data_IF_355154352613
#
_entry.id   IF_355154352613
#
_cell.length_a   1.000
_cell.length_b   1.000
_cell.length_c   1.000
_cell.angle_alpha   90.00
_cell.angle_beta   90.00
_cell.angle_gamma   90.00
#
_symmetry.space_group_name_H-M   'P 1'
#
loop_
_entity.id
_entity.type
_entity.pdbx_description
1 polymer ?
#
# COMPACT_ATOMS: atom_id res chain seq x y z
N UNK A 1 15.60 7.98 -30.06
CA UNK A 1 16.14 8.07 -28.66
C UNK A 1 17.70 7.67 -29.17
N UNK A 2 17.88 6.64 -28.97
CA UNK A 2 19.31 5.81 -29.05
C UNK A 2 20.40 7.32 -29.88
N UNK A 3 19.87 7.45 -30.91
CA UNK A 3 20.54 8.66 -31.40
C UNK A 3 20.98 9.60 -30.89
N UNK A 4 20.18 10.14 -30.11
CA UNK A 4 19.94 11.54 -29.34
C UNK A 4 21.09 11.18 -28.27
N UNK A 5 20.63 10.27 -27.35
CA UNK A 5 21.35 9.86 -26.29
C UNK A 5 22.83 9.58 -26.36
N UNK A 6 23.28 8.98 -27.54
CA UNK A 6 24.80 9.20 -28.63
C UNK A 6 25.12 10.03 -28.35
N UNK A 7 24.11 11.18 -28.85
CA UNK A 7 25.04 12.55 -28.61
C UNK A 7 24.71 13.55 -27.57
N UNK A 8 25.13 12.70 -26.54
CA UNK A 8 24.70 12.91 -24.69
C UNK A 8 23.43 14.07 -24.58
N UNK A 9 22.51 14.02 -25.61
CA UNK A 9 21.13 14.44 -24.82
C UNK A 9 20.81 13.68 -23.30
N UNK A 10 20.33 14.67 -22.57
CA UNK A 10 20.03 13.95 -21.38
C UNK A 10 18.80 13.36 -20.65
N UNK A 11 17.74 14.08 -21.40
CA UNK A 11 16.92 13.40 -21.66
C UNK A 11 16.77 12.43 -22.14
N UNK A 12 17.27 12.34 -23.65
CA UNK A 12 17.02 11.15 -24.46
C UNK A 12 17.41 9.71 -23.47
N UNK A 13 19.04 9.89 -23.60
CA UNK A 13 19.29 9.31 -22.17
C UNK A 13 18.96 9.11 -21.08
N UNK A 14 18.10 9.62 -20.02
CA UNK A 14 17.49 8.87 -19.22
C UNK A 14 15.79 8.23 -19.98
N UNK A 15 15.06 8.61 -21.37
CA UNK A 15 14.10 8.04 -21.75
C UNK A 15 14.49 6.33 -21.97
N UNK A 16 16.04 6.67 -22.79
CA UNK A 16 16.52 5.53 -23.05
C UNK A 16 17.13 4.22 -22.09
N UNK A 17 17.12 5.00 -20.85
CA UNK A 17 17.29 4.15 -19.93
C UNK A 17 16.17 3.45 -19.31
N UNK A 18 14.75 4.69 -18.76
CA UNK A 18 13.30 3.58 -18.86
C UNK A 18 12.93 2.69 -19.67
N UNK A 19 13.42 2.72 -21.25
CA UNK A 19 12.89 2.07 -22.74
C UNK A 19 13.65 0.54 -22.07
N UNK A 20 15.17 0.36 -21.74
CA UNK A 20 15.64 -0.65 -21.42
C UNK A 20 15.01 -1.12 -19.82
N UNK A 21 14.69 -0.45 -19.19
CA UNK A 21 14.35 -1.15 -17.45
C UNK A 21 12.76 -1.50 -17.94
N UNK A 22 11.84 -1.05 -18.57
CA UNK A 22 10.49 -1.55 -19.12
C UNK A 22 10.43 -2.64 -19.99
N UNK A 23 11.77 -2.66 -21.04
CA UNK A 23 11.37 -3.68 -22.37
C UNK A 23 10.91 -3.24 -23.31
N UNK A 24 10.30 -2.00 -23.59
CA UNK A 24 9.68 -1.00 -24.43
C UNK A 24 9.95 -1.18 -25.71
N UNK A 25 10.18 -1.83 -26.64
CA UNK A 25 10.89 -1.61 -27.74
C UNK A 25 12.13 -2.24 -28.23
N UNK A 26 12.51 -2.37 -26.73
CA UNK A 26 14.22 -3.28 -26.54
C UNK A 26 14.10 -4.46 -25.80
N UNK A 27 15.07 -4.91 -26.04
CA UNK A 27 15.00 -6.26 -24.35
C UNK A 27 15.43 -5.73 -23.33
N UNK A 28 14.74 -6.24 -22.19
CA UNK A 28 14.38 -5.85 -21.35
C UNK A 28 16.24 -5.88 -20.42
N UNK A 29 16.83 -4.90 -20.10
CA UNK A 29 17.93 -4.92 -19.41
C UNK A 29 18.60 -3.55 -18.21
N UNK A 30 18.80 -4.28 -17.21
CA UNK A 30 18.44 -3.26 -15.95
C UNK A 30 20.31 -2.84 -15.80
N UNK A 31 20.90 -3.59 -16.72
CA UNK A 31 22.40 -3.15 -16.84
C UNK A 31 22.69 -1.77 -17.78
N UNK A 32 22.11 -1.80 -19.15
CA UNK A 32 21.85 -1.05 -19.77
C UNK A 32 21.20 0.03 -19.54
N UNK A 33 19.55 -0.38 -18.61
CA UNK A 33 18.66 0.68 -18.22
C UNK A 33 19.93 1.93 -17.14
N UNK A 34 20.75 1.03 -16.05
CA UNK A 34 21.72 2.14 -15.09
C UNK A 34 22.81 2.83 -16.10
N UNK A 35 23.51 1.76 -16.72
CA UNK A 35 24.44 2.72 -17.91
C UNK A 35 23.57 4.21 -18.44
N UNK A 36 22.50 4.15 -19.16
CA UNK A 36 22.06 5.57 -19.55
C UNK A 36 21.68 6.28 -18.34
N UNK A 37 21.11 5.73 -16.88
CA UNK A 37 20.41 6.49 -16.01
C UNK A 37 21.90 7.35 -15.15
N UNK A 38 23.24 6.75 -15.79
CA UNK A 38 23.98 6.98 -15.08
C UNK A 38 24.67 8.26 -15.74
N UNK A 39 24.54 8.05 -16.99
CA UNK A 39 25.04 9.04 -18.36
C UNK A 39 23.96 10.32 -17.99
N UNK A 40 23.16 10.04 -17.97
CA UNK A 40 22.16 11.25 -17.56
C UNK A 40 22.26 12.04 -16.36
N UNK A 41 22.36 11.12 -15.24
CA UNK A 41 22.72 11.59 -13.39
C UNK A 41 23.85 12.53 -13.76
N UNK A 42 25.11 11.78 -14.24
CA UNK A 42 26.47 12.98 -14.45
C UNK A 42 26.04 13.88 -15.51
N UNK A 43 25.29 14.43 -16.12
CA UNK A 43 24.66 15.69 -16.31
C UNK A 43 24.14 16.39 -15.80
N UNK A 44 23.72 15.89 -14.59
CA UNK A 44 22.60 16.71 -13.72
C UNK A 44 21.29 16.61 -13.56
N UNK A 45 20.61 15.73 -14.56
CA UNK A 45 19.06 15.48 -14.65
C UNK A 45 18.49 15.52 -13.30
N UNK A 46 17.79 15.39 -12.75
CA UNK A 46 16.63 15.03 -11.56
C UNK A 46 16.67 14.13 -11.86
N UNK A 47 15.63 13.96 -12.37
CA UNK A 47 14.61 12.58 -13.15
C UNK A 47 16.06 11.29 -13.11
N UNK A 48 16.62 11.14 -13.37
CA UNK A 48 18.24 10.55 -14.39
C UNK A 48 18.78 10.07 -13.01
N UNK A 49 19.23 11.06 -12.04
CA UNK A 49 19.69 11.03 -10.69
C UNK A 49 18.62 10.19 -9.84
N UNK A 50 17.18 10.32 -9.64
CA UNK A 50 16.11 9.64 -8.74
C UNK A 50 16.16 8.33 -9.65
N UNK A 51 15.86 8.00 -10.80
CA UNK A 51 16.23 6.33 -11.35
C UNK A 51 17.30 5.63 -11.05
N UNK A 52 18.57 6.02 -11.10
CA UNK A 52 19.92 5.69 -10.82
C UNK A 52 19.41 5.18 -9.33
N UNK A 53 19.41 6.47 -8.14
CA UNK A 53 19.20 6.19 -6.86
C UNK A 53 18.26 5.15 -6.57
N UNK A 54 17.00 4.92 -7.25
CA UNK A 54 16.20 3.72 -7.08
C UNK A 54 16.72 2.31 -7.69
N UNK A 55 17.89 2.24 -8.84
CA UNK A 55 18.73 1.01 -9.02
C UNK A 55 19.39 0.74 -8.12
N UNK A 56 20.16 1.83 -7.22
CA UNK A 56 20.77 1.33 -6.31
C UNK A 56 20.16 1.04 -4.89
N UNK A 57 19.11 1.58 -4.62
CA UNK A 57 18.73 1.15 -3.38
C UNK A 57 17.80 -0.15 -3.70
N UNK A 58 17.36 -0.72 -4.93
CA UNK A 58 17.18 -1.86 -4.81
C UNK A 58 17.60 -3.12 -5.36
N UNK A 59 18.95 -2.77 -5.85
CA UNK A 59 20.48 -3.68 -6.56
C UNK A 59 20.01 -3.98 -7.84
N UNK A 60 19.10 -3.04 -8.47
CA UNK A 60 18.64 -3.62 -10.02
C UNK A 60 19.49 -3.09 -11.11
N UNK A 61 20.66 -3.60 -11.73
CA UNK A 61 21.63 -4.02 -12.72
C UNK A 61 22.73 -3.02 -12.01
N UNK A 62 23.08 -3.22 -10.90
CA UNK A 62 24.20 -2.75 -9.61
C UNK A 62 23.97 -3.22 -8.45
N UNK A 63 25.04 -3.92 -7.96
CA UNK A 63 24.85 -3.91 -6.79
C UNK A 63 24.15 -3.22 -5.56
N UNK A 64 23.47 -3.56 -4.55
CA UNK A 64 22.59 -3.10 -3.90
C UNK A 64 23.73 -1.54 -2.95
N UNK A 65 23.92 -0.51 -2.80
CA UNK A 65 24.21 0.33 -1.65
C UNK A 65 23.00 1.87 -2.23
N UNK A 66 22.76 1.80 -0.61
CA UNK A 66 21.73 2.17 0.03
C UNK A 66 22.51 4.23 0.18
N UNK A 67 23.54 3.77 0.86
CA UNK A 67 24.46 5.48 0.33
C UNK A 67 24.67 6.23 -0.89
N UNK A 68 25.33 5.26 -1.56
CA UNK A 68 24.72 5.90 -2.99
C UNK A 68 23.76 6.29 -3.63
N UNK A 69 22.78 5.77 -3.11
CA UNK A 69 21.30 5.77 -3.77
C UNK A 69 20.82 7.16 -2.87
N UNK A 70 20.96 7.35 -1.53
CA UNK A 70 21.10 8.29 -1.16
C UNK A 70 21.49 9.71 -1.31
N UNK A 71 22.71 9.69 -1.50
CA UNK A 71 23.80 10.83 -2.17
C UNK A 71 22.96 11.07 -3.84
N UNK A 72 22.66 10.34 -4.48
CA UNK A 72 21.93 10.76 -5.75
C UNK A 72 20.78 11.07 -5.58
N UNK A 73 19.60 10.64 -4.69
CA UNK A 73 18.46 11.58 -4.37
C UNK A 73 18.29 13.45 -3.61
N UNK A 74 19.75 13.28 -2.66
CA UNK A 74 20.14 14.75 -2.35
C UNK A 74 20.63 15.63 -3.66
N UNK A 75 21.43 14.48 -4.29
CA UNK A 75 21.62 15.72 -5.32
C UNK A 75 20.42 16.31 -6.06
N UNK A 76 19.75 15.20 -6.40
CA UNK A 76 18.09 15.66 -7.51
C UNK A 76 17.30 16.57 -6.23
N UNK A 77 17.49 16.20 -4.77
CA UNK A 77 16.48 17.64 -4.32
C UNK A 77 17.32 18.48 -4.17
N UNK A 78 18.39 18.78 -4.11
CA UNK A 78 19.57 20.08 -3.72
C UNK A 78 19.33 20.92 -5.28
N UNK A 79 18.44 20.46 -6.21
CA UNK A 79 17.98 20.94 -7.17
C UNK A 79 16.25 21.41 -7.06
N UNK A 80 16.09 21.01 -5.81
CA UNK A 80 14.22 21.33 -5.91
C UNK A 80 13.51 20.14 -6.21
N UNK A 81 13.85 19.27 -6.77
CA UNK A 81 13.05 18.37 -7.73
C UNK A 81 12.13 17.44 -6.34
N UNK A 82 10.80 17.84 -6.66
CA UNK A 82 9.76 17.21 -5.66
C UNK A 82 10.24 15.64 -5.25
N UNK A 83 10.40 14.73 -6.31
CA UNK A 83 10.82 13.43 -6.22
C UNK A 83 12.08 12.87 -5.04
N UNK A 84 13.08 13.95 -5.87
CA UNK A 84 14.35 13.85 -4.66
C UNK A 84 14.27 14.06 -3.62
N UNK A 85 13.27 15.47 -3.41
CA UNK A 85 12.95 15.90 -1.65
C UNK A 85 11.92 14.41 -1.11
N UNK A 86 11.40 14.00 -1.50
CA UNK A 86 10.61 13.05 -0.89
C UNK A 86 11.28 11.83 -0.67
N UNK A 87 12.17 11.43 -1.39
CA UNK A 87 12.87 10.08 -1.48
C UNK A 87 14.00 10.00 0.06
N UNK A 88 14.40 11.44 -0.46
CA UNK A 88 15.35 12.11 0.79
C UNK A 88 14.55 12.26 2.12
N UNK A 89 13.40 12.53 2.38
CA UNK A 89 12.70 12.61 3.35
C UNK A 89 12.39 11.08 3.91
N UNK A 90 11.94 10.15 3.04
CA UNK A 90 11.98 8.34 3.43
C UNK A 90 13.46 7.94 3.76
N UNK A 91 13.96 8.31 3.39
CA UNK A 91 15.85 8.02 3.87
C UNK A 91 15.89 8.08 4.98
N UNK A 92 15.87 9.30 5.90
CA UNK A 92 15.48 9.63 7.08
C UNK A 92 14.53 8.43 8.01
N UNK A 93 13.40 9.27 6.69
CA UNK A 93 12.21 8.25 8.10
C UNK A 93 12.63 7.07 8.24
N UNK A 94 12.81 5.61 6.85
CA UNK A 94 13.59 4.26 7.30
C UNK A 94 14.85 4.30 7.63
N UNK A 95 16.11 5.09 7.84
CA UNK A 95 17.38 4.59 7.84
C UNK A 95 18.15 4.06 6.56
N UNK A 96 17.47 4.23 5.80
CA UNK A 96 17.87 3.71 4.36
C UNK A 96 19.17 5.05 3.72
N UNK A 97 20.53 4.19 3.95
CA UNK A 97 21.81 5.23 3.48
C UNK A 97 22.08 6.43 4.43
N UNK A 98 21.34 6.83 5.37
CA UNK A 98 21.55 7.09 6.55
C UNK A 98 20.99 6.77 8.25
N UNK A 99 21.33 7.54 9.04
CA UNK A 99 20.53 7.34 10.41
C UNK A 99 19.25 7.69 10.20
N UNK A 100 17.96 7.02 10.91
CA UNK A 100 17.05 7.17 11.21
C UNK A 100 16.39 8.27 11.94
N UNK A 101 16.06 9.11 11.51
CA UNK A 101 15.59 10.33 12.14
C UNK A 101 14.37 11.12 11.81
N UNK A 102 13.66 11.20 12.52
CA UNK A 102 12.12 10.99 12.23
C UNK A 102 11.84 12.77 11.84
N UNK A 103 12.58 13.78 12.82
CA UNK A 103 12.73 15.40 12.40
C UNK A 103 13.25 15.80 11.29
N UNK A 104 14.19 14.99 10.48
CA UNK A 104 14.89 15.23 9.41
C UNK A 104 13.61 14.60 8.70
N UNK A 105 13.32 13.88 8.36
CA UNK A 105 12.10 13.34 7.80
C UNK A 105 10.99 14.44 7.56
N UNK A 106 10.16 14.59 8.68
CA UNK A 106 9.31 15.57 8.53
C UNK A 106 9.92 16.70 8.07
N UNK A 107 11.02 17.43 7.88
CA UNK A 107 11.73 18.58 7.67
C UNK A 107 11.50 18.45 6.00
N UNK A 108 12.42 16.99 5.28
CA UNK A 108 12.25 17.34 4.21
C UNK A 108 11.10 16.61 3.67
N UNK A 109 10.26 16.00 4.33
CA UNK A 109 8.76 16.21 3.85
C UNK A 109 7.85 17.34 3.49
N UNK A 110 8.39 18.31 4.27
CA UNK A 110 7.59 19.56 4.10
C UNK A 110 8.40 20.52 3.14
N UNK A 111 9.47 20.07 2.27
CA UNK A 111 10.05 20.57 1.31
C UNK A 111 9.32 19.94 0.17
N UNK A 112 9.49 18.51 0.17
CA UNK A 112 8.94 17.95 -0.76
C UNK A 112 7.47 18.05 -1.54
N UNK A 113 6.50 18.83 -0.34
CA UNK A 113 5.22 18.85 -0.12
C UNK A 113 4.87 20.21 -0.68
N UNK A 114 6.04 21.60 -0.58
CA UNK A 114 5.95 22.82 -1.03
C UNK A 114 6.50 22.32 -2.17
N UNK A 115 7.22 22.04 -3.08
CA UNK A 115 6.89 21.33 -4.18
C UNK A 115 6.42 20.90 -5.05
N UNK A 116 5.16 20.12 -4.21
CA UNK A 116 4.02 19.65 -4.71
C UNK A 116 3.20 18.48 -4.66
N UNK A 117 4.75 17.82 -4.02
CA UNK A 117 4.57 16.28 -4.08
C UNK A 117 3.45 15.48 -3.15
N UNK A 118 2.39 15.15 -3.82
CA UNK A 118 0.96 14.78 -3.18
C UNK A 118 1.37 13.26 -2.14
N UNK A 119 2.56 12.86 -2.70
CA UNK A 119 2.82 11.86 -1.82
C UNK A 119 3.81 12.33 -0.48
N UNK A 120 4.44 13.18 -0.40
CA UNK A 120 4.57 13.67 0.56
C UNK A 120 4.20 14.31 1.58
N UNK A 121 2.47 15.24 0.77
CA UNK A 121 1.38 15.45 1.63
C UNK A 121 1.09 14.73 2.28
N UNK A 122 1.18 13.45 1.48
CA UNK A 122 0.43 12.49 2.74
C UNK A 122 1.72 11.95 3.69
N UNK A 123 2.22 11.59 3.65
CA UNK A 123 3.30 10.78 4.77
C UNK A 123 3.95 11.55 5.47
N UNK A 124 3.84 13.00 5.33
CA UNK A 124 3.77 14.51 6.47
C UNK A 124 2.10 14.28 7.22
N UNK A 125 1.25 14.38 6.68
CA UNK A 125 -0.10 14.21 6.99
C UNK A 125 -0.08 13.00 8.18
N UNK A 126 0.73 11.44 7.67
CA UNK A 126 0.75 11.04 8.52
C UNK A 126 1.21 11.11 9.86
N UNK A 127 2.92 11.58 9.82
CA UNK A 127 3.57 12.35 11.00
C UNK A 127 2.37 13.04 11.83
N UNK A 128 2.21 14.10 11.80
CA UNK A 128 1.07 14.94 11.94
C UNK A 128 0.07 14.02 12.89
N UNK A 129 -0.33 13.07 12.43
CA UNK A 129 -1.49 12.17 13.30
C UNK A 129 -0.94 11.63 14.02
N UNK A 130 -0.09 11.10 13.96
CA UNK A 130 1.15 9.90 15.15
C UNK A 130 2.11 10.72 15.72
N UNK A 131 2.79 11.64 15.58
CA UNK A 131 2.88 12.66 17.14
C UNK A 131 4.64 12.28 16.10
N UNK A 132 5.06 12.17 14.82
CA UNK A 132 5.94 11.41 14.33
C UNK A 132 7.30 12.33 13.61
N UNK A 133 8.14 12.69 14.56
CA UNK A 133 8.89 13.83 14.42
C UNK A 133 8.76 15.13 14.54
N UNK A 134 7.36 15.36 15.01
CA UNK A 134 6.33 16.38 15.14
C UNK A 134 5.52 16.25 16.17
N UNK A 135 5.10 17.49 17.06
CA UNK A 135 4.03 17.51 17.75
C UNK A 135 2.54 17.54 17.16
N UNK A 136 2.01 15.82 17.91
CA UNK A 136 0.52 15.96 16.90
C UNK A 136 -0.43 16.24 16.95
N UNK A 137 -0.78 16.90 15.62
CA UNK A 137 -1.69 17.49 15.08
C UNK A 137 -2.48 17.44 13.97
N UNK A 138 -3.91 16.80 14.19
CA UNK A 138 -4.82 16.38 13.75
C UNK A 138 -5.25 16.96 12.63
N UNK A 139 -5.73 18.61 12.78
CA UNK A 139 -6.25 19.27 12.49
C UNK A 139 -5.03 19.73 10.54
N UNK A 140 -3.70 19.72 11.37
CA UNK A 140 -2.53 19.95 9.59
C UNK A 140 -2.78 18.52 9.49
N UNK A 141 -2.71 17.28 10.42
CA UNK A 141 -3.04 16.32 8.89
C UNK A 141 -4.03 16.23 8.14
N UNK A 142 -5.37 16.30 8.67
CA UNK A 142 -6.76 16.82 7.93
C UNK A 142 -6.59 17.36 6.47
N UNK A 143 -5.17 19.01 6.43
CA UNK A 143 -5.59 19.57 5.29
C UNK A 143 -4.22 19.15 4.24
N UNK A 144 -3.30 18.12 4.98
CA UNK A 144 -2.52 17.95 4.12
C UNK A 144 -2.87 16.48 3.49
N UNK A 145 -4.00 15.27 3.85
CA UNK A 145 -4.18 14.31 3.69
C UNK A 145 -5.14 14.91 2.46
N UNK A 146 -6.32 16.36 2.67
CA UNK A 146 -7.14 16.65 1.84
C UNK A 146 -6.16 17.55 0.15
N UNK A 147 -5.22 18.05 0.67
CA UNK A 147 -4.28 18.60 -0.42
C UNK A 147 -3.48 16.98 -1.22
N UNK A 148 -3.39 16.77 -0.77
CA UNK A 148 -3.17 14.91 -0.96
C UNK A 148 -3.85 14.48 -1.90
N UNK A 149 -5.13 14.20 -1.46
CA UNK A 149 -6.42 13.63 -2.34
C UNK A 149 -7.03 14.22 -3.34
N UNK A 150 -6.81 15.68 -3.38
CA UNK A 150 -7.42 16.67 -4.80
C UNK A 150 -6.25 16.61 -5.65
N UNK A 151 -4.98 16.15 -5.14
CA UNK A 151 -3.63 16.22 -6.45
C UNK A 151 -4.26 14.61 -6.77
N UNK A 152 -4.75 13.90 -6.13
CA UNK A 152 -5.66 12.59 -6.67
C UNK A 152 -4.26 11.17 -6.59
N UNK A 153 -3.63 11.83 -4.71
CA UNK A 153 -3.16 10.62 -4.07
C UNK A 153 -4.14 9.37 -3.37
N UNK A 154 -3.81 8.25 -4.02
CA UNK A 154 -4.80 7.40 -3.51
C UNK A 154 -4.80 7.14 -2.10
N UNK A 155 -3.66 7.00 -1.37
CA UNK A 155 -3.29 7.15 0.11
C UNK A 155 -4.20 7.89 0.68
N UNK A 156 -3.74 9.19 0.80
CA UNK A 156 -4.15 10.61 0.80
C UNK A 156 -5.59 10.67 0.67
N UNK A 157 -6.44 10.32 -0.13
CA UNK A 157 -7.78 9.70 -0.28
C UNK A 157 -8.22 8.82 0.71
N UNK A 158 -7.51 7.99 0.93
CA UNK A 158 -8.26 7.01 1.83
C UNK A 158 -8.00 7.21 3.71
N UNK A 159 -6.89 7.97 3.45
CA UNK A 159 -6.89 8.61 4.81
C UNK A 159 -7.46 9.66 5.33
N UNK A 160 -8.19 10.00 4.36
CA UNK A 160 -9.14 11.69 4.34
C UNK A 160 -10.30 10.67 4.63
N UNK A 161 -10.76 9.95 3.98
CA UNK A 161 -11.57 8.98 4.26
C UNK A 161 -12.01 8.28 5.61
N UNK A 162 -11.33 7.65 6.43
CA UNK A 162 -10.93 7.44 7.50
C UNK A 162 -10.57 8.41 8.41
N UNK A 163 -10.50 9.40 8.22
CA UNK A 163 -10.93 10.82 9.40
C UNK A 163 -11.97 11.60 9.61
N UNK A 164 -12.73 11.07 8.05
CA UNK A 164 -14.12 11.43 8.09
C UNK A 164 -15.20 10.08 8.70
N UNK A 165 -14.64 8.99 9.00
CA UNK A 165 -15.23 8.03 9.17
C UNK A 165 -15.45 8.27 10.30
N UNK A 166 -14.15 8.06 11.28
CA UNK A 166 -13.87 8.30 13.13
C UNK A 166 -14.62 9.99 13.25
N UNK A 167 -14.05 10.93 12.51
CA UNK A 167 -14.30 12.03 13.16
C UNK A 167 -13.40 12.68 13.89
N UNK A 168 -12.00 12.23 13.48
CA UNK A 168 -11.13 13.00 14.06
C UNK A 168 -10.45 13.79 12.94
N UNK A 169 -10.35 15.44 14.03
CA UNK A 169 -9.98 16.66 13.04
C UNK A 169 -10.93 16.86 12.53
N UNK A 170 -12.23 16.36 11.65
CA UNK A 170 -13.00 17.12 11.52
C UNK A 170 -14.18 16.00 12.12
N UNK A 171 -15.30 17.44 11.30
CA UNK A 171 -16.91 16.68 11.59
C UNK A 171 -17.05 15.29 11.05
N UNK A 172 -17.82 14.12 11.66
CA UNK A 172 -17.89 12.90 11.15
C UNK A 172 -19.09 13.10 10.04
N UNK A 173 -18.35 12.51 8.71
CA UNK A 173 -19.18 12.55 7.76
C UNK A 173 -18.88 10.72 6.63
N UNK A 174 -20.41 10.34 7.01
CA UNK A 174 -19.99 8.69 6.33
C UNK A 174 -19.70 9.04 4.95
N UNK A 175 -21.00 9.72 4.16
CA UNK A 175 -20.98 10.34 2.76
C UNK A 175 -19.97 10.72 2.39
N UNK A 176 -19.05 11.75 2.81
CA UNK A 176 -17.54 12.04 2.57
C UNK A 176 -16.41 10.97 2.57
N UNK A 177 -16.69 10.05 3.76
CA UNK A 177 -15.64 8.83 3.94
C UNK A 177 -16.03 8.14 2.11
N UNK A 178 -17.23 7.95 2.15
CA UNK A 178 -17.40 6.77 0.92
C UNK A 178 -17.09 7.89 -0.53
N UNK A 179 -16.85 8.87 -0.54
CA UNK A 179 -16.44 9.62 -1.29
C UNK A 179 -15.43 9.63 -1.71
N UNK A 180 -14.02 9.57 -0.54
CA UNK A 180 -13.13 9.77 -0.83
C UNK A 180 -12.63 8.23 -0.94
N UNK A 181 -13.16 7.49 -0.40
CA UNK A 181 -12.67 5.50 -0.28
C UNK A 181 -13.02 5.46 -1.63
N UNK A 182 -13.88 5.74 -2.63
CA UNK A 182 -14.37 5.43 -3.87
C UNK A 182 -13.17 6.00 -4.88
N UNK A 183 -12.86 7.37 -4.42
CA UNK A 183 -12.03 7.85 -5.11
C UNK A 183 -10.16 7.10 -5.42
N UNK A 184 -10.23 6.21 -4.10
CA UNK A 184 -8.74 5.63 -3.76
C UNK A 184 -9.22 3.98 -4.28
N UNK A 185 -10.22 3.84 -4.09
CA UNK A 185 -10.97 2.35 -4.39
C UNK A 185 -11.00 2.38 -6.45
N UNK A 186 -11.15 3.11 -7.34
CA UNK A 186 -11.37 3.08 -8.64
C UNK A 186 -9.97 3.50 -9.19
N UNK A 187 -8.76 3.66 -7.86
CA UNK A 187 -7.10 4.11 -8.25
C UNK A 187 -6.83 2.28 -7.89
N UNK A 188 -7.76 1.42 -7.50
CA UNK A 188 -7.08 0.23 -7.15
C UNK A 188 -6.41 -0.12 -5.92
N UNK A 189 -6.81 0.74 -5.18
CA UNK A 189 -6.30 0.55 -3.37
C UNK A 189 -7.09 -0.23 -3.23
N UNK A 190 -6.43 -1.30 -2.53
CA UNK A 190 -6.78 -2.99 -1.96
C UNK A 190 -7.83 -2.66 -0.70
N UNK A 191 -7.22 -1.23 0.59
CA UNK A 191 -7.43 -0.51 1.68
C UNK A 191 -8.49 -0.19 1.57
N UNK A 192 -8.43 0.97 0.39
CA UNK A 192 -9.81 1.83 0.42
C UNK A 192 -11.42 0.76 -0.29
N UNK A 193 -10.97 -0.15 -1.27
CA UNK A 193 -11.75 -0.96 -1.81
C UNK A 193 -11.98 -1.98 -0.86
N UNK A 194 -11.58 -2.22 0.29
CA UNK A 194 -12.00 -3.16 1.61
C UNK A 194 -12.76 -1.78 2.46
N UNK A 195 -12.65 -0.90 2.38
CA UNK A 195 -13.37 0.19 3.16
C UNK A 195 -14.55 0.79 2.68
N UNK A 196 -14.61 1.13 1.61
CA UNK A 196 -15.67 0.75 0.71
C UNK A 196 -17.03 -0.38 0.57
N UNK A 197 -16.28 -1.33 0.12
CA UNK A 197 -17.06 -2.44 0.58
C UNK A 197 -17.86 -2.57 1.72
N UNK A 198 -16.92 -2.36 3.06
CA UNK A 198 -17.65 -2.22 3.83
C UNK A 198 -18.80 -1.42 4.31
N UNK A 199 -18.79 0.23 3.73
CA UNK A 199 -19.82 0.67 3.74
C UNK A 199 -21.09 0.36 2.95
N UNK A 200 -20.57 -0.05 1.68
CA UNK A 200 -21.73 -0.37 1.19
C UNK A 200 -22.60 -2.08 2.22
N UNK A 201 -22.00 -2.77 2.82
CA UNK A 201 -21.50 -4.06 3.38
C UNK A 201 -23.00 -3.10 4.69
N UNK A 202 -22.54 -2.16 5.47
CA UNK A 202 -23.24 -2.01 6.55
C UNK A 202 -24.62 -0.95 6.32
N UNK A 203 -24.58 0.00 4.94
CA UNK A 203 -25.44 0.91 4.49
C UNK A 203 -24.60 2.68 5.89
N UNK A 204 -23.10 2.56 5.57
CA UNK A 204 -22.38 3.53 5.99
C UNK A 204 -22.59 4.34 5.05
N UNK A 205 -23.15 5.85 5.50
CA UNK A 205 -23.16 6.94 3.64
C UNK A 205 -23.83 6.32 2.91
N UNK A 206 -24.19 5.42 2.13
CA UNK A 206 -24.54 5.06 1.05
C UNK A 206 -25.90 4.09 1.44
N UNK A 207 -26.52 3.56 0.14
CA UNK A 207 -27.28 2.59 0.73
C UNK A 207 -26.94 1.20 0.47
N UNK A 208 -27.49 0.36 1.51
CA UNK A 208 -27.02 -1.63 1.65
C UNK A 208 -26.91 -1.99 0.41
N UNK A 209 -25.76 -2.32 -0.02
CA UNK A 209 -25.90 -3.25 -0.91
C UNK A 209 -24.75 -4.14 -1.18
N UNK A 210 -25.34 -5.44 -0.99
CA UNK A 210 -24.02 -6.93 -0.81
C UNK A 210 -23.07 -7.44 -1.98
N UNK A 211 -24.27 -6.83 -3.22
CA UNK A 211 -23.42 -6.95 -4.41
C UNK A 211 -22.75 -5.92 -4.56
N UNK A 212 -22.78 -4.86 -4.22
CA UNK A 212 -21.36 -3.72 -4.43
C UNK A 212 -20.45 -4.29 -3.46
N UNK A 213 -20.81 -4.65 -2.09
CA UNK A 213 -19.76 -5.21 -1.30
C UNK A 213 -18.95 -6.19 -1.69
N UNK A 214 -19.52 -6.97 -2.17
CA UNK A 214 -19.12 -8.24 -2.55
C UNK A 214 -17.99 -7.46 -4.14
N UNK A 215 -18.62 -7.25 -4.74
CA UNK A 215 -17.90 -6.51 -5.93
C UNK A 215 -16.36 -5.43 -5.64
N UNK A 216 -16.36 -5.11 -4.72
CA UNK A 216 -15.44 -4.15 -3.99
C UNK A 216 -14.52 -5.16 -3.15
N UNK A 217 -14.74 -6.09 -2.41
CA UNK A 217 -13.81 -7.03 -1.53
C UNK A 217 -13.31 -7.90 -2.85
N UNK A 218 -13.79 -8.18 -3.74
CA UNK A 218 -13.74 -9.40 -4.62
C UNK A 218 -12.43 -8.72 -5.71
N UNK A 219 -12.41 -7.24 -5.82
CA UNK A 219 -11.01 -6.29 -6.47
C UNK A 219 -10.37 -6.33 -5.54
N UNK A 220 -9.96 -6.54 -3.90
CA UNK A 220 -9.37 -6.48 -3.29
C UNK A 220 -8.44 -7.73 -3.04
N UNK A 221 -9.57 -8.96 -2.85
CA UNK A 221 -8.93 -10.34 -2.54
C UNK A 221 -8.28 -10.50 -4.42
N UNK A 222 -8.13 -10.31 -5.41
CA UNK A 222 -7.58 -10.24 -6.63
C UNK A 222 -6.42 -9.89 -6.87
N UNK A 223 -5.67 -8.60 -5.53
CA UNK A 223 -4.92 -8.11 -5.51
C UNK A 223 -4.15 -9.20 -4.44
N UNK A 224 -4.81 -9.76 -3.90
CA UNK A 224 -4.17 -10.87 -2.62
C UNK A 224 -4.29 -9.72 -1.37
N UNK A 225 -5.11 -8.97 -1.25
CA UNK A 225 -5.24 -8.31 0.10
C UNK A 225 -5.78 -9.26 1.03
N UNK A 226 -5.59 -10.02 2.38
CA UNK A 226 -5.51 -10.33 3.19
C UNK A 226 -7.56 -10.28 3.61
N UNK A 227 -7.62 -8.85 3.79
CA UNK A 227 -8.79 -8.91 4.27
C UNK A 227 -9.76 -9.13 3.19
N UNK A 228 -9.61 -8.44 1.96
CA UNK A 228 -10.58 -8.81 1.25
C UNK A 228 -10.34 -10.40 0.69
N UNK A 229 -9.41 -11.08 0.65
CA UNK A 229 -10.06 -12.35 0.61
C UNK A 229 -10.93 -12.70 1.60
N UNK A 230 -10.76 -13.02 3.19
CA UNK A 230 -11.32 -13.08 4.28
C UNK A 230 -12.99 -12.52 3.85
N UNK A 231 -12.83 -11.21 3.43
CA UNK A 231 -14.71 -10.90 3.52
C UNK A 231 -15.02 -11.68 2.27
N UNK A 232 -14.64 -12.10 1.44
CA UNK A 232 -14.95 -12.60 0.07
C UNK A 232 -15.33 -14.44 0.59
N UNK A 233 -14.42 -14.90 1.57
CA UNK A 233 -14.85 -16.07 2.30
C UNK A 233 -15.67 -15.89 3.37
N UNK A 234 -16.56 -14.80 3.50
CA UNK A 234 -17.60 -14.56 4.56
C UNK A 234 -18.53 -14.44 3.55
N UNK A 235 -18.18 -13.76 2.60
CA UNK A 235 -19.73 -14.04 1.58
C UNK A 235 -20.31 -14.99 1.43
N UNK A 236 -19.03 -15.78 0.97
CA UNK A 236 -19.28 -16.94 0.04
C UNK A 236 -19.97 -18.03 1.14
N UNK A 237 -19.54 -17.87 2.62
CA UNK A 237 -20.54 -18.70 3.39
C UNK A 237 -21.37 -18.39 3.72
N UNK A 238 -21.89 -17.04 4.10
CA UNK A 238 -23.27 -16.61 4.06
C UNK A 238 -24.28 -16.34 2.75
N UNK A 239 -23.71 -16.09 1.73
CA UNK A 239 -24.33 -16.38 0.59
C UNK A 239 -24.86 -14.66 0.27
N UNK A 240 -23.72 -14.49 1.02
CA UNK A 240 -24.43 -12.58 1.11
C UNK A 240 -23.36 -11.71 -0.13
N UNK A 241 -24.45 -11.34 -1.09
CA UNK A 241 -24.31 -10.80 -2.40
C UNK A 241 -23.99 -11.21 -3.44
N UNK A 242 -23.97 -12.93 -3.01
CA UNK A 242 -23.39 -13.95 -4.08
C UNK A 242 -24.13 -15.39 -3.39
N UNK A 243 -23.84 -16.41 -4.50
CA UNK A 243 -24.18 -17.55 -3.64
C UNK A 243 -24.19 -17.99 -3.17
N UNK A 244 -24.30 -18.84 -2.32
CA UNK A 244 -23.57 -19.67 -1.16
C UNK A 244 -23.10 -20.37 -1.30
N UNK A 245 -21.82 -20.49 -1.54
CA UNK A 245 -20.24 -21.84 -1.66
C UNK A 245 -19.47 -21.90 -0.75
N UNK A 246 -19.65 -22.98 0.37
CA UNK A 246 -18.33 -23.68 0.96
C UNK A 246 -17.37 -23.38 0.45
N UNK A 247 -17.18 -24.50 -0.74
CA UNK A 247 -15.60 -24.44 -1.12
C UNK A 247 -15.16 -23.63 -1.63
N UNK A 248 -16.02 -22.21 -2.47
CA UNK A 248 -15.54 -21.10 -2.54
C UNK A 248 -15.11 -20.00 -1.48
N UNK A 249 -16.11 -19.88 -0.29
CA UNK A 249 -15.45 -19.61 0.84
C UNK A 249 -13.76 -20.62 1.68
N UNK A 250 -14.11 -21.78 1.35
CA UNK A 250 -12.96 -22.36 2.04
C UNK A 250 -11.54 -21.73 1.07
N UNK A 251 -11.71 -21.72 -0.51
CA UNK A 251 -10.77 -21.14 -1.34
C UNK A 251 -10.32 -19.55 -0.69
N UNK A 252 -10.96 -19.10 -0.32
CA UNK A 252 -10.83 -17.67 -0.27
C UNK A 252 -10.24 -17.55 1.27
N UNK A 253 -10.40 -18.23 2.23
CA UNK A 253 -9.70 -18.19 3.54
C UNK A 253 -8.42 -18.68 3.37
N UNK A 254 -8.33 -19.61 2.71
CA UNK A 254 -6.95 -20.39 2.01
C UNK A 254 -5.80 -19.25 2.00
N UNK A 255 -5.89 -18.13 0.75
CA UNK A 255 -5.85 -17.63 0.56
C UNK A 255 -4.82 -16.09 1.31
N UNK A 256 -6.40 -16.28 2.35
CA UNK A 256 -6.01 -14.76 3.65
C UNK A 256 -5.21 -15.30 4.35
N UNK A 257 -5.32 -17.03 5.01
CA UNK A 257 -3.91 -17.52 5.69
C UNK A 257 -2.93 -17.78 5.19
N UNK A 258 -2.72 -17.63 3.78
CA UNK A 258 -1.10 -17.44 3.21
C UNK A 258 -0.55 -16.50 2.75
N UNK A 259 -1.70 -15.47 3.31
CA UNK A 259 -1.15 -13.86 3.42
C UNK A 259 -1.07 -13.58 5.06
N UNK A 260 -1.68 -14.70 5.52
CA UNK A 260 -1.34 -14.77 7.40
C UNK A 260 -2.05 -13.54 7.81
N UNK A 261 -3.43 -13.73 7.65
CA UNK A 261 -4.85 -13.29 8.86
C UNK A 261 -5.56 -14.65 9.58
N UNK A 262 -5.12 -13.80 10.62
CA UNK A 262 -5.56 -14.89 12.09
C UNK A 262 -6.44 -15.22 12.06
N UNK A 263 -7.94 -14.07 11.59
CA UNK A 263 -9.23 -14.24 11.37
C UNK A 263 -9.91 -15.70 10.64
N UNK A 264 -8.98 -15.60 9.24
CA UNK A 264 -9.04 -16.39 8.25
C UNK A 264 -8.71 -18.38 9.23
N UNK A 265 -7.34 -18.07 9.36
CA UNK A 265 -7.18 -19.41 9.99
C UNK A 265 -8.35 -19.83 11.30
N UNK A 266 -8.87 -18.73 11.90
CA UNK A 266 -9.91 -19.54 12.95
C UNK A 266 -10.99 -19.87 12.03
N UNK A 267 -11.46 -19.34 11.16
CA UNK A 267 -12.39 -19.38 9.93
C UNK A 267 -12.44 -20.79 8.78
N UNK A 268 -10.92 -20.74 8.70
CA UNK A 268 -10.78 -22.23 7.85
C UNK A 268 -10.67 -23.52 9.14
N UNK A 269 -10.10 -23.26 9.76
CA UNK A 269 -10.18 -23.98 11.12
C UNK A 269 -11.61 -24.76 11.32
N UNK A 270 -12.67 -23.64 11.47
CA UNK A 270 -14.51 -24.07 11.92
C UNK A 270 -14.66 -24.92 10.57
N UNK A 271 -14.00 -24.60 9.33
CA UNK A 271 -14.48 -24.96 8.32
C UNK A 271 -14.02 -26.76 8.35
N UNK A 272 -12.53 -27.09 8.65
CA UNK A 272 -11.89 -28.24 8.30
C UNK A 272 -12.97 -29.19 9.82
N UNK A 273 -12.97 -28.09 11.31
CA UNK A 273 -13.79 -29.16 12.24
C UNK A 273 -15.22 -29.58 11.54
N UNK A 274 -16.04 -28.73 10.99
CA UNK A 274 -17.35 -29.55 10.57
C UNK A 274 -17.21 -30.18 9.20
N UNK A 275 -16.52 -29.94 8.29
CA UNK A 275 -16.43 -30.84 6.94
C UNK A 275 -17.21 -29.67 6.12
N UNK A 276 -17.31 -28.59 6.01
CA UNK A 276 -18.07 -27.55 5.59
C UNK A 276 -16.86 -27.07 4.38
N UNK A 277 -17.29 -27.25 3.10
CA UNK A 277 -16.58 -27.14 1.85
C UNK A 277 -15.22 -27.28 1.51
N UNK A 278 -14.90 -28.87 2.68
CA UNK A 278 -13.76 -29.50 2.98
C UNK A 278 -14.06 -30.53 3.79
N UNK A 279 -13.10 -32.21 3.46
CA UNK A 279 -13.34 -33.12 4.29
C UNK A 279 -12.63 -32.32 5.68
N UNK A 280 -13.75 -33.01 6.66
CA UNK A 280 -13.47 -32.88 8.12
C UNK A 280 -11.92 -33.54 8.58
N UNK A 281 -11.39 -32.67 8.92
CA UNK A 281 -10.10 -32.72 9.12
C UNK A 281 -9.49 -32.26 10.86
N UNK A 282 -9.91 -32.63 11.99
CA UNK A 282 -9.96 -32.27 13.29
C UNK A 282 -8.66 -31.73 13.68
N UNK A 283 -7.57 -32.35 12.72
CA UNK A 283 -5.91 -32.00 13.17
C UNK A 283 -5.61 -30.73 12.35
N UNK A 284 -6.22 -30.82 11.09
CA UNK A 284 -5.70 -29.41 10.75
C UNK A 284 -6.39 -27.97 10.89
N UNK A 285 -8.08 -28.44 11.83
CA UNK A 285 -8.21 -27.53 12.56
C UNK A 285 -7.95 -26.75 13.91
N UNK A 286 -7.34 -27.85 14.84
CA UNK A 286 -6.27 -27.79 15.62
C UNK A 286 -5.32 -27.18 15.80
N UNK A 287 -4.34 -27.07 14.70
CA UNK A 287 -3.51 -26.64 14.00
C UNK A 287 -3.78 -25.01 13.75
N UNK A 288 -4.88 -25.08 12.86
CA UNK A 288 -5.29 -23.85 12.76
C UNK A 288 -5.57 -22.74 13.75
N UNK A 289 -6.32 -23.59 14.54
CA UNK A 289 -6.83 -22.57 15.44
C UNK A 289 -5.62 -22.33 16.65
N UNK A 290 -4.55 -23.25 17.02
CA UNK A 290 -3.07 -23.26 17.22
C UNK A 290 -2.58 -21.34 16.93
N UNK A 291 -2.30 -21.65 15.71
CA UNK A 291 -1.55 -20.63 14.68
C UNK A 291 -2.57 -19.22 15.01
N UNK A 292 -3.86 -19.43 15.20
CA UNK A 292 -4.18 -18.23 15.02
C UNK A 292 -4.07 -17.41 16.45
N UNK A 293 -4.29 -18.46 17.77
CA UNK A 293 -4.26 -18.14 19.02
C UNK A 293 -3.00 -17.48 19.26
N UNK A 294 -1.77 -17.84 18.74
CA UNK A 294 -0.67 -17.65 18.64
C UNK A 294 -0.50 -15.89 18.66
N UNK A 295 -1.22 -15.66 17.34
CA UNK A 295 -1.49 -14.43 16.64
C UNK A 295 -2.89 -13.17 17.54
N UNK A 296 -3.28 -13.99 19.06
CA UNK A 296 -3.97 -13.37 19.67
C UNK A 296 -5.61 -13.04 19.43
N UNK A 297 -6.02 -13.99 18.60
CA UNK A 297 -7.05 -14.12 17.87
C UNK A 297 -7.91 -14.52 19.01
N UNK A 298 -8.87 -14.10 19.47
CA UNK A 298 -9.78 -14.66 20.63
C UNK A 298 -10.73 -15.88 20.50
N UNK A 299 -11.58 -15.19 19.23
CA UNK A 299 -12.01 -16.83 18.72
C UNK A 299 -11.40 -17.99 18.27
N UNK A 300 -10.18 -18.19 18.06
CA UNK A 300 -9.70 -19.30 17.94
C UNK A 300 -8.90 -19.47 19.33
N UNK A 301 -9.00 -19.28 19.71
CA UNK A 301 -8.62 -19.21 21.78
C UNK A 301 -9.35 -20.01 22.19
N UNK A 302 -10.86 -19.30 21.93
CA UNK A 302 -11.94 -20.49 22.97
C UNK A 302 -12.34 -21.49 21.94
N UNK A 303 -11.76 -21.69 20.66
CA UNK A 303 -12.12 -22.87 19.63
C UNK A 303 -11.02 -23.81 20.12
N UNK A 304 -9.74 -23.27 20.11
CA UNK A 304 -8.65 -24.43 20.42
C UNK A 304 -9.40 -24.87 21.84
N UNK A 305 -9.66 -24.19 23.04
CA UNK A 305 -10.29 -24.88 24.37
C UNK A 305 -11.07 -25.89 24.35
N UNK A 306 -11.90 -25.76 23.40
CA UNK A 306 -12.94 -26.95 23.19
C UNK A 306 -12.89 -28.25 22.41
N UNK A 307 -11.76 -27.87 21.95
CA UNK A 307 -11.23 -29.39 21.03
C UNK A 307 -10.22 -29.93 21.82
N UNK A 308 -9.90 -29.16 23.10
CA UNK A 308 -9.17 -30.00 24.25
C UNK A 308 -9.89 -30.76 25.56
N UNK A 309 -11.50 -30.32 25.26
CA UNK A 309 -12.27 -31.03 26.25
C UNK A 309 -12.82 -32.08 25.31
#
# INVERSE_FOLDING_TARGET
YRKAAEQEDEDAQCCLGFLYESGQGVEQSWEEAVRWYRAAAEQGLPRAQCNLAWCYEYGKGVPQDLGESYRLYRKAAEQGDARGLFCVARCFDYGRGVTQNSTEAVAWYQKAADAGSAAAMCDLGVCYERGEGVERDLSRAVSLYRQAAEAGNAAGQCNLGFLYESGEGVEQSWEEAVRWYRAAAEQGMPRAQCNLAWCYEYGKGVEQNWKRAVHWYRQAADQEDPRGMFCMGICCKYGRGVEQNWEEAVHWYRGAVDAGSAAAMCNLGVCYERGEGVERDAAEAARLYRQAAEREDAAAQCNLGYLYE
#
